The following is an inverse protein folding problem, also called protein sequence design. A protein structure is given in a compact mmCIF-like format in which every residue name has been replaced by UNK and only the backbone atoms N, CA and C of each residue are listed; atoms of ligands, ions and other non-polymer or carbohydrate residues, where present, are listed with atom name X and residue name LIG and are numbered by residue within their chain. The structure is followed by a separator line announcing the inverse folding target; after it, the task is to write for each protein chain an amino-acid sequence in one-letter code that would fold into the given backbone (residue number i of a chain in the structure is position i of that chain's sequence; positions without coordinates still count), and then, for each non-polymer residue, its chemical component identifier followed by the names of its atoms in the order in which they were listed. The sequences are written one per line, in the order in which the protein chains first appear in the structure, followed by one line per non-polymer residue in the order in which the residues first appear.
data_IF_335840661927
#
_entry.id   IF_335840661927
#
_cell.length_a   1.000
_cell.length_b   1.000
_cell.length_c   1.000
_cell.angle_alpha   90.00
_cell.angle_beta   90.00
_cell.angle_gamma   90.00
#
_symmetry.space_group_name_H-M   'P 1'
#
loop_
_entity.id
_entity.type
_entity.pdbx_description
1 polymer ?
#
# COMPACT_ATOMS: atom_id res chain seq x y z
N UNK A 1 -12.00 -46.26 -26.37
CA UNK A 1 -11.63 -47.31 -26.61
C UNK A 1 -9.89 -47.60 -26.88
N UNK A 2 -8.66 -47.75 -26.26
CA UNK A 2 -8.58 -48.32 -25.06
C UNK A 2 -7.12 -48.25 -24.87
N UNK A 3 -6.57 -48.38 -23.36
CA UNK A 3 -5.06 -48.23 -23.40
C UNK A 3 -4.56 -49.49 -23.91
N UNK A 4 -2.94 -49.09 -23.59
CA UNK A 4 -2.06 -50.01 -23.82
C UNK A 4 -0.56 -49.51 -22.90
N UNK A 5 -0.72 -50.97 -22.05
CA UNK A 5 -0.09 -50.93 -20.65
C UNK A 5 1.74 -51.24 -21.02
N UNK A 6 2.76 -51.14 -20.30
CA UNK A 6 3.40 -52.00 -20.07
C UNK A 6 4.72 -51.66 -18.73
N UNK A 7 4.44 -51.99 -17.42
CA UNK A 7 4.73 -52.23 -16.30
C UNK A 7 5.84 -53.16 -16.56
N UNK A 8 7.18 -52.75 -15.54
CA UNK A 8 7.87 -54.32 -14.54
C UNK A 8 8.84 -52.93 -13.44
N UNK A 9 8.82 -52.98 -12.55
CA UNK A 9 9.29 -54.05 -11.21
C UNK A 9 10.99 -53.31 -10.67
N UNK A 10 11.14 -53.69 -9.70
CA UNK A 10 11.17 -54.86 -8.13
C UNK A 10 11.53 -53.68 -7.58
N UNK A 11 11.29 -54.49 -6.21
CA UNK A 11 11.42 -53.88 -4.71
C UNK A 11 12.60 -54.68 -4.21
N UNK A 12 13.08 -53.46 -3.15
CA UNK A 12 13.67 -54.80 -2.01
C UNK A 12 13.83 -53.64 -0.94
N UNK A 13 13.50 -54.38 0.09
CA UNK A 13 13.61 -54.05 1.97
C UNK A 13 14.78 -54.46 2.48
N UNK A 14 15.03 -53.45 3.58
CA UNK A 14 15.50 -54.04 4.34
C UNK A 14 15.86 -53.03 5.74
N UNK A 15 14.84 -54.18 7.07
CA UNK A 15 14.72 -53.37 7.96
C UNK A 15 15.87 -54.20 9.02
N UNK A 16 16.57 -53.92 9.95
CA UNK A 16 17.18 -54.82 10.85
C UNK A 16 17.58 -53.56 11.79
N UNK A 17 17.70 -53.92 13.29
CA UNK A 17 17.39 -53.22 14.47
C UNK A 17 18.23 -53.23 15.66
N UNK A 18 18.84 -52.06 16.02
CA UNK A 18 19.54 -51.66 17.46
C UNK A 18 20.36 -52.54 17.79
N UNK A 19 21.62 -52.03 18.38
CA UNK A 19 21.94 -51.99 19.77
C UNK A 19 22.75 -50.83 20.06
N UNK A 20 23.07 -50.66 21.90
CA UNK A 20 23.31 -49.45 22.52
C UNK A 20 24.67 -49.34 22.28
N UNK A 21 25.43 -48.09 22.86
CA UNK A 21 26.82 -47.70 23.32
C UNK A 21 26.75 -46.10 23.59
N UNK A 22 26.79 -45.91 24.51
CA UNK A 22 27.05 -44.27 24.81
C UNK A 22 28.58 -44.08 25.17
N UNK A 23 29.52 -43.34 25.01
CA UNK A 23 30.41 -42.45 25.58
C UNK A 23 31.06 -41.39 24.65
N UNK A 24 30.74 -39.96 24.93
CA UNK A 24 31.75 -38.92 25.13
C UNK A 24 32.65 -38.33 24.22
N UNK A 25 32.72 -37.65 23.31
CA UNK A 25 33.17 -36.32 23.33
C UNK A 25 33.17 -35.20 22.27
N UNK A 26 33.37 -33.84 22.78
CA UNK A 26 32.66 -32.88 22.21
C UNK A 26 33.51 -32.39 20.95
N UNK A 27 32.85 -32.00 19.77
CA UNK A 27 33.12 -30.90 18.85
C UNK A 27 32.54 -30.27 18.45
N UNK A 28 32.72 -29.21 18.65
CA UNK A 28 32.13 -27.76 17.99
C UNK A 28 31.42 -27.51 17.16
N UNK A 29 29.98 -27.04 17.56
CA UNK A 29 29.06 -26.54 16.71
C UNK A 29 28.60 -24.95 17.34
N UNK A 30 30.28 -24.29 16.13
CA UNK A 30 29.43 -22.91 16.47
C UNK A 30 28.31 -22.58 15.86
N UNK A 31 27.44 -22.57 16.50
CA UNK A 31 25.95 -21.41 16.73
C UNK A 31 26.22 -20.12 16.23
N UNK A 32 26.89 -20.15 14.81
CA UNK A 32 27.44 -18.57 14.58
C UNK A 32 25.95 -17.88 14.39
N UNK A 33 25.22 -17.37 15.35
CA UNK A 33 23.92 -16.31 15.25
C UNK A 33 24.26 -15.50 13.45
N UNK A 34 23.21 -15.50 12.92
CA UNK A 34 23.07 -14.68 11.63
C UNK A 34 23.06 -13.42 12.47
N UNK A 35 24.65 -12.66 12.51
CA UNK A 35 24.59 -11.33 12.60
C UNK A 35 23.77 -10.48 11.74
N UNK A 36 22.80 -10.21 12.96
CA UNK A 36 21.70 -8.63 12.13
C UNK A 36 22.89 -8.09 11.53
N UNK A 37 22.81 -8.49 10.21
CA UNK A 37 23.06 -6.95 9.14
C UNK A 37 22.51 -5.72 9.87
N UNK A 38 23.00 -5.14 9.80
CA UNK A 38 22.27 -3.71 9.95
C UNK A 38 22.11 -3.12 9.21
N UNK A 39 20.90 -3.26 8.36
CA UNK A 39 20.37 -2.79 7.26
C UNK A 39 20.51 -1.67 7.57
N UNK A 40 20.79 -0.28 6.72
CA UNK A 40 20.56 0.84 6.63
C UNK A 40 18.97 1.50 6.88
N UNK A 41 18.44 2.06 7.93
CA UNK A 41 17.18 2.54 8.41
C UNK A 41 15.89 2.40 7.09
N UNK A 42 15.23 0.92 6.66
CA UNK A 42 14.76 1.12 5.94
C UNK A 42 13.49 1.93 6.04
N UNK A 43 13.18 3.34 5.10
CA UNK A 43 12.40 4.00 5.48
C UNK A 43 11.39 3.58 5.45
N UNK A 44 10.52 3.67 6.37
CA UNK A 44 9.12 2.92 6.59
C UNK A 44 8.15 3.61 5.73
N UNK A 45 7.88 3.16 4.92
CA UNK A 45 6.75 3.90 3.55
C UNK A 45 5.39 3.31 3.58
N UNK A 46 4.50 3.93 2.67
CA UNK A 46 3.31 3.49 2.95
C UNK A 46 3.33 2.14 2.67
N UNK A 47 2.19 1.53 3.43
CA UNK A 47 1.57 0.22 2.98
C UNK A 47 0.97 0.30 1.71
N UNK A 48 0.81 -1.09 0.90
CA UNK A 48 0.23 -1.00 -0.46
C UNK A 48 -0.17 -2.88 -0.45
N UNK A 49 -1.10 -2.66 -1.37
CA UNK A 49 -1.30 -3.75 -1.96
C UNK A 49 -1.33 -4.01 -3.52
N UNK A 50 -0.75 -4.97 -4.12
CA UNK A 50 -0.14 -4.77 -5.20
C UNK A 50 -1.00 -5.93 -6.21
N UNK A 51 -1.61 -5.52 -6.93
CA UNK A 51 -2.69 -6.64 -7.73
C UNK A 51 -1.73 -6.43 -9.37
N UNK A 52 -1.54 -7.66 -9.89
CA UNK A 52 -0.82 -7.60 -11.12
C UNK A 52 -1.39 -9.18 -11.53
N UNK A 53 -2.01 -9.46 -12.90
CA UNK A 53 -2.11 -10.88 -13.63
C UNK A 53 -1.35 -11.71 -13.70
N UNK A 54 -0.13 -11.08 -14.22
CA UNK A 54 0.60 -11.74 -14.44
C UNK A 54 2.16 -11.47 -13.79
N UNK A 55 2.61 -11.54 -12.51
CA UNK A 55 3.13 -11.09 -11.55
C UNK A 55 4.79 -11.45 -11.74
N UNK A 56 4.57 -12.79 -12.67
CA UNK A 56 6.61 -13.02 -13.32
C UNK A 56 6.88 -12.28 -14.43
N UNK A 57 6.11 -11.33 -14.73
CA UNK A 57 6.28 -10.24 -15.60
C UNK A 57 6.51 -9.13 -15.43
N UNK A 58 7.48 -8.28 -15.73
CA UNK A 58 7.31 -6.40 -15.80
C UNK A 58 6.27 -6.35 -15.98
N UNK A 59 6.13 -5.24 -14.87
CA UNK A 59 5.12 -4.42 -15.84
C UNK A 59 5.09 -3.28 -16.68
N UNK A 60 4.23 -3.27 -17.73
CA UNK A 60 4.35 -1.81 -18.53
C UNK A 60 3.28 -1.28 -18.32
N UNK A 61 2.65 -0.95 -17.17
CA UNK A 61 2.25 0.39 -17.10
C UNK A 61 2.10 -0.01 -15.15
N UNK A 62 1.76 1.17 -14.30
CA UNK A 62 1.48 1.12 -13.05
C UNK A 62 0.51 2.63 -13.54
N UNK A 63 -0.23 1.81 -11.92
CA UNK A 63 -1.50 2.74 -11.91
C UNK A 63 -1.81 2.71 -10.09
N UNK A 64 -1.44 4.13 -9.30
CA UNK A 64 -1.79 4.12 -8.05
C UNK A 64 -3.45 4.21 -7.80
N UNK A 65 -3.80 3.51 -6.81
CA UNK A 65 -5.24 3.76 -6.45
C UNK A 65 -5.13 4.29 -4.89
N UNK A 66 -5.92 5.68 -4.59
CA UNK A 66 -5.94 6.11 -3.51
C UNK A 66 -6.94 6.46 -2.79
N UNK A 67 -7.02 5.85 -1.69
CA UNK A 67 -9.17 5.50 -1.12
C UNK A 67 -9.16 6.86 -0.53
N UNK A 68 -10.47 6.86 -0.11
CA UNK A 68 -11.03 8.42 0.54
C UNK A 68 -10.80 8.19 2.27
N UNK A 69 -11.33 9.30 2.93
CA UNK A 69 -11.27 9.33 4.13
C UNK A 69 -11.87 8.00 5.06
N UNK A 70 -11.41 7.54 6.00
CA UNK A 70 -11.70 6.40 6.60
C UNK A 70 -11.47 5.44 5.82
N UNK A 71 -11.04 5.43 4.84
CA UNK A 71 -10.90 3.89 3.47
C UNK A 71 -9.76 3.09 4.01
N UNK A 72 -9.01 2.00 2.77
CA UNK A 72 -7.74 1.52 2.71
C UNK A 72 -7.69 1.17 1.30
N UNK A 73 -6.97 0.65 0.99
CA UNK A 73 -6.48 -0.31 -0.27
C UNK A 73 -7.10 -1.43 -0.80
N UNK A 74 -8.19 -1.97 0.77
CA UNK A 74 -8.98 -3.39 0.79
C UNK A 74 -10.02 -2.54 -0.20
N UNK A 75 -10.62 -1.50 0.25
CA UNK A 75 -11.84 -1.32 -0.43
C UNK A 75 -11.61 -1.58 -2.31
N UNK A 76 -10.69 -1.02 -3.04
CA UNK A 76 -10.38 -0.76 -4.28
C UNK A 76 -9.87 -2.53 -4.69
N UNK A 77 -10.12 -3.30 -3.91
CA UNK A 77 -9.58 -4.40 -4.38
C UNK A 77 -10.16 -5.34 -5.64
N UNK A 78 -11.49 -5.13 -5.40
CA UNK A 78 -12.82 -5.78 -6.14
C UNK A 78 -12.62 -5.37 -7.25
N UNK A 79 -12.70 -3.64 -7.26
CA UNK A 79 -12.53 -2.63 -8.22
C UNK A 79 -11.69 -2.73 -9.48
N UNK A 80 -10.21 -2.94 -9.09
CA UNK A 80 -8.97 -2.95 -9.38
C UNK A 80 -8.74 -4.62 -10.38
N UNK A 81 -9.09 -5.46 -9.34
CA UNK A 81 -8.90 -6.68 -10.34
C UNK A 81 -9.79 -6.48 -11.24
N UNK A 82 -11.06 -6.41 -11.15
CA UNK A 82 -12.05 -6.00 -12.45
C UNK A 82 -11.19 -5.34 -13.40
N UNK A 83 -10.74 -4.20 -13.27
CA UNK A 83 -10.43 -3.04 -14.02
C UNK A 83 -8.53 -3.68 -14.50
N UNK A 84 -8.17 -4.27 -14.11
CA UNK A 84 -6.93 -4.85 -15.02
C UNK A 84 -7.14 -5.79 -15.72
N UNK A 85 -8.20 -6.79 -15.45
CA UNK A 85 -8.73 -8.41 -16.03
C UNK A 85 -9.47 -7.52 -17.21
N UNK A 86 -9.80 -6.40 -17.09
CA UNK A 86 -10.38 -5.55 -19.05
C UNK A 86 -9.53 -4.96 -19.51
N UNK A 87 -8.47 -4.36 -18.59
CA UNK A 87 -7.16 -3.51 -19.58
C UNK A 87 -6.45 -4.72 -20.44
N UNK A 88 -6.25 -5.88 -19.56
CA UNK A 88 -5.49 -7.27 -20.17
C UNK A 88 -6.49 -7.66 -21.75
N UNK A 89 -8.07 -7.83 -21.68
CA UNK A 89 -8.76 -8.02 -22.56
C UNK A 89 -8.57 -7.03 -24.13
N UNK A 90 -8.64 -6.09 -23.53
CA UNK A 90 -8.38 -4.60 -24.72
C UNK A 90 -6.72 -4.71 -25.32
N UNK A 91 -5.22 -5.23 -24.16
CA UNK A 91 -4.21 -4.89 -24.92
C UNK A 91 -3.54 -5.83 -23.94
N UNK A 92 -3.75 -7.48 -24.84
CA UNK A 92 -2.83 -8.42 -24.17
C UNK A 92 -1.71 -8.54 -23.60
N UNK A 93 -0.84 -7.29 -24.77
CA UNK A 93 0.70 -7.40 -24.50
C UNK A 93 0.79 -6.37 -23.41
N UNK A 94 -0.44 -5.70 -22.80
CA UNK A 94 -0.10 -4.86 -21.60
C UNK A 94 0.12 -5.05 -20.24
N UNK A 95 0.97 -5.24 -19.19
CA UNK A 95 1.33 -5.74 -17.78
C UNK A 95 0.68 -4.40 -17.14
N UNK A 96 -0.45 -4.39 -16.72
CA UNK A 96 -0.81 -3.45 -15.64
C UNK A 96 -0.34 -3.64 -14.48
N UNK A 97 0.20 -3.28 -13.65
CA UNK A 97 0.39 -3.07 -12.03
C UNK A 97 -0.31 -2.21 -11.35
N UNK A 98 -1.67 -2.35 -10.62
CA UNK A 98 -2.60 -1.57 -9.66
C UNK A 98 -1.69 -1.49 -8.47
N UNK A 99 -1.65 -0.67 -7.72
CA UNK A 99 -0.95 -0.55 -6.52
C UNK A 99 -2.03 0.38 -5.62
N UNK A 100 -2.24 -0.08 -4.62
CA UNK A 100 -3.07 -0.01 -3.69
C UNK A 100 -2.95 0.24 -2.65
N UNK A 101 -3.08 1.37 -2.67
CA UNK A 101 -1.85 2.22 -1.32
C UNK A 101 -2.93 2.33 -0.13
N UNK A 102 -2.63 2.40 1.35
CA UNK A 102 -3.44 2.81 2.71
C UNK A 102 -2.77 3.92 2.49
N UNK A 103 -3.16 5.34 2.66
CA UNK A 103 -2.56 6.73 2.95
C UNK A 103 -2.24 6.46 4.72
N UNK A 104 -1.20 7.43 4.47
CA UNK A 104 -0.91 7.90 5.72
C UNK A 104 -2.05 7.35 6.90
N UNK A 105 -2.22 7.39 8.14
CA UNK A 105 -2.94 7.22 9.50
C UNK A 105 -4.13 6.29 8.78
N UNK A 106 -4.07 5.49 7.85
CA UNK A 106 -4.90 4.87 6.87
C UNK A 106 -4.67 3.49 7.26
N UNK A 107 -5.45 2.53 7.03
CA UNK A 107 -5.37 1.37 6.91
C UNK A 107 -4.31 0.32 7.27
N UNK A 108 -3.16 -0.09 7.18
CA UNK A 108 -1.82 -0.65 7.63
C UNK A 108 -1.01 0.35 7.89
N UNK A 109 -1.21 1.73 7.15
CA UNK A 109 -0.21 2.97 7.06
C UNK A 109 -0.52 3.64 8.71
N UNK A 110 -1.76 3.09 9.17
CA UNK A 110 -2.03 4.01 10.40
C UNK A 110 -1.07 3.48 11.47
N UNK A 111 -0.34 2.64 11.57
CA UNK A 111 0.63 1.80 12.71
C UNK A 111 2.53 2.50 12.41
N UNK A 112 2.49 3.07 11.14
CA UNK A 112 3.75 2.88 10.67
C UNK A 112 4.41 4.34 11.48
N UNK A 113 5.13 4.76 12.60
CA UNK A 113 6.16 5.51 13.03
C UNK A 113 6.52 6.40 11.74
N UNK A 114 7.02 6.26 11.09
CA UNK A 114 7.59 6.80 10.20
C UNK A 114 6.95 8.33 9.04
N UNK A 115 5.51 7.82 9.89
CA UNK A 115 4.51 9.07 8.81
C UNK A 115 4.12 10.00 9.83
N UNK A 116 5.36 11.34 10.25
CA UNK A 116 4.85 11.88 11.25
C UNK A 116 4.36 13.17 10.90
N UNK A 117 3.93 14.05 12.11
CA UNK A 117 3.27 15.70 11.27
C UNK A 117 4.31 16.24 10.52
N UNK A 118 3.71 17.20 9.48
CA UNK A 118 2.18 17.72 9.64
C UNK A 118 1.42 16.39 8.65
N UNK A 119 -0.09 16.75 9.06
CA UNK A 119 -1.07 15.43 8.19
C UNK A 119 -1.98 16.08 7.45
N UNK A 120 -0.98 16.63 6.46
CA UNK A 120 -1.72 17.53 5.51
C UNK A 120 -1.92 16.31 4.04
N UNK A 121 -2.53 17.21 3.05
CA UNK A 121 -2.70 17.03 2.09
C UNK A 121 -1.60 16.12 0.96
N UNK A 122 0.04 17.78 1.46
CA UNK A 122 0.95 17.78 0.67
C UNK A 122 1.54 16.67 0.84
N UNK A 123 1.87 16.36 2.74
CA UNK A 123 2.38 15.64 3.27
C UNK A 123 2.14 13.83 2.70
N UNK A 124 0.84 13.85 2.56
CA UNK A 124 0.61 12.62 1.94
C UNK A 124 1.03 12.35 0.63
N UNK A 125 0.92 13.05 -0.11
CA UNK A 125 1.48 13.51 -1.64
C UNK A 125 2.79 12.90 -1.63
N UNK A 126 3.52 13.81 -0.66
CA UNK A 126 4.76 13.43 -0.35
C UNK A 126 5.36 11.61 -0.19
N UNK A 127 4.59 11.09 0.59
CA UNK A 127 4.52 9.57 0.86
C UNK A 127 4.12 8.82 -0.30
N UNK A 128 3.41 9.31 -1.16
CA UNK A 128 3.54 8.56 -2.82
C UNK A 128 4.82 8.53 -3.06
N UNK A 129 5.34 9.51 -3.18
CA UNK A 129 6.87 9.73 -3.84
C UNK A 129 8.14 9.13 -3.07
N UNK A 130 7.78 9.06 -2.25
CA UNK A 130 8.68 8.45 -0.98
C UNK A 130 8.53 6.63 -1.56
N UNK A 131 7.47 6.39 -1.20
CA UNK A 131 7.24 4.81 -1.67
C UNK A 131 7.63 4.65 -3.38
N UNK A 132 7.42 5.30 -3.96
CA UNK A 132 8.22 5.22 -5.37
C UNK A 132 9.33 5.27 -5.27
N UNK A 133 10.02 5.96 -4.62
CA UNK A 133 11.81 6.06 -4.39
C UNK A 133 12.29 5.01 -3.63
N UNK A 134 11.62 4.50 -2.47
CA UNK A 134 12.18 2.98 -1.61
C UNK A 134 11.90 2.34 -2.39
N UNK A 135 11.08 2.02 -3.34
CA UNK A 135 10.74 1.19 -4.17
C UNK A 135 11.58 0.56 -5.24
N UNK A 136 12.12 2.02 -5.59
CA UNK A 136 12.76 1.91 -6.71
C UNK A 136 11.96 1.85 -8.20
N UNK A 137 11.16 1.85 -8.15
CA UNK A 137 9.48 2.31 -9.42
C UNK A 137 9.93 3.14 -10.17
N UNK A 138 9.43 2.59 -11.37
CA UNK A 138 8.96 3.72 -12.56
C UNK A 138 7.88 5.01 -11.44
N UNK A 139 7.91 6.00 -12.12
CA UNK A 139 6.56 6.42 -11.49
C UNK A 139 5.03 5.99 -12.63
N UNK A 140 4.52 6.77 -11.56
CA UNK A 140 2.76 6.21 -11.98
C UNK A 140 2.52 6.32 -13.20
N UNK A 141 2.12 5.62 -13.90
CA UNK A 141 1.10 6.09 -15.22
C UNK A 141 0.05 6.99 -15.00
N UNK A 142 -0.53 5.84 -14.30
CA UNK A 142 -2.07 6.41 -13.63
C UNK A 142 -2.08 6.68 -12.67
N UNK A 143 -2.75 7.60 -12.04
CA UNK A 143 -3.15 8.16 -10.30
C UNK A 143 -4.84 8.06 -10.15
N UNK A 144 -5.14 7.39 -9.74
CA UNK A 144 -6.44 7.38 -9.28
C UNK A 144 -7.48 7.71 -8.21
N UNK A 145 -7.89 8.45 -7.64
CA UNK A 145 -7.88 8.93 -6.29
C UNK A 145 -9.58 9.62 -6.00
N UNK A 146 -10.18 8.65 -4.69
CA UNK A 146 -11.62 9.16 -3.98
C UNK A 146 -11.22 9.77 -3.31
N UNK A 147 -12.37 10.62 -2.78
CA UNK A 147 -12.67 11.88 -2.14
C UNK A 147 -11.55 12.32 -1.56
N UNK A 148 -10.73 12.10 -0.47
CA UNK A 148 -9.78 12.71 0.50
C UNK A 148 -8.19 12.14 -0.66
N UNK A 149 -8.38 11.24 -1.41
CA UNK A 149 -7.35 10.61 -2.26
C UNK A 149 -7.05 10.99 -3.54
N UNK A 150 -8.62 11.68 -3.99
CA UNK A 150 -8.57 12.17 -5.01
C UNK A 150 -7.57 14.11 -4.38
N UNK A 151 -8.01 15.06 -4.01
CA UNK A 151 -7.41 16.12 -3.49
C UNK A 151 -5.28 15.39 -3.14
N UNK A 152 -4.97 14.29 -2.87
CA UNK A 152 -3.92 13.86 -2.59
C UNK A 152 -3.33 13.36 -3.98
N UNK A 153 -4.18 12.74 -5.04
CA UNK A 153 -3.73 12.89 -6.47
C UNK A 153 -3.23 14.14 -7.05
N UNK A 154 -4.40 15.10 -6.76
CA UNK A 154 -4.02 16.59 -7.46
C UNK A 154 -2.52 16.72 -7.22
N UNK A 155 -2.27 17.06 -5.51
CA UNK A 155 -1.13 17.54 -4.99
C UNK A 155 0.11 17.26 -5.42
N UNK A 156 -0.40 15.28 -5.67
CA UNK A 156 0.90 14.74 -6.31
C UNK A 156 1.19 14.59 -7.70
N UNK A 157 0.45 14.87 -8.64
CA UNK A 157 0.73 15.62 -9.77
C UNK A 157 0.89 16.63 -10.24
N UNK A 158 0.68 17.78 -9.25
CA UNK A 158 1.02 19.17 -9.47
C UNK A 158 2.45 19.15 -8.67
N UNK A 159 3.23 18.23 -7.59
CA UNK A 159 4.35 18.69 -7.08
C UNK A 159 5.34 17.74 -8.17
N UNK A 160 4.44 16.67 -8.55
CA UNK A 160 5.65 16.06 -9.76
C UNK A 160 5.78 17.39 -11.22
N UNK A 161 4.85 18.30 -11.14
CA UNK A 161 5.20 19.09 -12.28
C UNK A 161 5.76 20.37 -11.85
N UNK A 162 5.78 20.55 -11.06
CA UNK A 162 6.63 21.73 -10.13
C UNK A 162 8.11 21.06 -9.87
N UNK A 163 8.66 19.85 -10.01
CA UNK A 163 9.99 19.33 -9.56
C UNK A 163 10.00 19.33 -8.34
N UNK A 164 9.48 18.91 -7.29
CA UNK A 164 9.25 19.09 -5.97
C UNK A 164 9.59 17.80 -5.57
N UNK A 165 9.44 16.45 -6.46
CA UNK A 165 10.21 14.87 -5.93
C UNK A 165 11.60 14.78 -6.55
N UNK A 166 12.16 16.03 -7.57
CA UNK A 166 13.42 16.19 -8.32
C UNK A 166 13.42 15.68 -9.42
N UNK A 167 14.11 15.77 -10.66
CA UNK A 167 14.18 15.87 -11.72
C UNK A 167 14.05 13.85 -12.49
N UNK A 168 13.81 13.32 -11.77
CA UNK A 168 13.24 12.11 -12.02
C UNK A 168 11.96 11.98 -11.53
N UNK A 169 11.44 12.57 -11.25
CA UNK A 169 9.75 13.03 -11.15
C UNK A 169 9.17 12.58 -12.71
N UNK A 170 8.15 11.89 -13.11
CA UNK A 170 7.37 12.16 -13.82
C UNK A 170 5.95 11.96 -13.53
N UNK A 171 5.23 13.49 -14.56
CA UNK A 171 3.54 13.66 -14.26
C UNK A 171 2.83 12.09 -14.51
N UNK A 172 2.05 12.06 -14.10
CA UNK A 172 1.19 10.58 -14.35
C UNK A 172 0.91 10.70 -15.69
N UNK A 173 0.64 9.98 -16.69
CA UNK A 173 -0.40 10.26 -18.15
C UNK A 173 -1.64 10.27 -17.85
N UNK A 174 -1.95 10.20 -16.90
CA UNK A 174 -3.30 10.20 -16.53
C UNK A 174 -4.13 10.18 -14.92
N UNK A 175 -5.44 11.43 -14.39
CA UNK A 175 -5.23 11.99 -13.34
C UNK A 175 -6.73 11.12 -13.33
N UNK A 176 -7.20 10.30 -12.59
CA UNK A 176 -9.10 9.86 -12.45
C UNK A 176 -9.22 10.67 -11.02
N UNK A 177 -10.15 11.66 -10.92
CA UNK A 177 -10.41 11.87 -9.96
C UNK A 177 -11.60 11.61 -9.40
N UNK A 178 -12.35 11.07 -8.46
CA UNK A 178 -13.42 10.16 -7.68
C UNK A 178 -14.06 11.01 -6.93
N UNK A 179 -15.26 11.26 -7.02
CA UNK A 179 -16.48 12.42 -6.35
C UNK A 179 -15.73 13.03 -5.11
N UNK A 180 -15.49 14.18 -6.11
CA UNK A 180 -14.50 15.36 -5.88
C UNK A 180 -14.32 16.45 -6.54
N UNK A 181 -14.66 17.64 -5.98
CA UNK A 181 -14.57 18.77 -6.64
C UNK A 181 -13.10 19.36 -6.61
N UNK A 182 -12.26 19.99 -7.53
CA UNK A 182 -11.05 20.18 -7.19
C UNK A 182 -11.51 21.49 -7.18
N UNK A 183 -10.61 22.18 -5.81
CA UNK A 183 -10.67 23.31 -5.36
C UNK A 183 -10.75 23.80 -3.89
N UNK A 184 -10.35 24.83 -3.36
CA UNK A 184 -10.37 25.13 -1.77
C UNK A 184 -11.94 25.43 -1.53
N UNK A 185 -12.41 24.52 -0.73
CA UNK A 185 -13.53 24.80 -0.14
C UNK A 185 -13.20 25.75 0.99
N UNK A 186 -14.25 26.43 0.42
CA UNK A 186 -14.50 27.78 0.67
C UNK A 186 -15.39 27.14 2.18
N UNK A 187 -15.04 27.66 3.67
CA UNK A 187 -16.08 27.21 4.77
C UNK A 187 -17.23 28.24 4.87
N UNK A 188 -17.52 29.49 4.25
CA UNK A 188 -18.63 30.18 4.12
C UNK A 188 -19.91 29.80 3.67
N UNK A 189 -19.79 28.99 2.44
CA UNK A 189 -20.39 28.12 1.42
C UNK A 189 -20.56 26.82 1.80
N UNK A 190 -20.07 26.03 2.29
CA UNK A 190 -20.25 24.45 3.03
C UNK A 190 -21.94 24.51 3.56
N UNK A 191 -21.81 23.28 3.57
CA UNK A 191 -23.41 23.00 4.46
C UNK A 191 -22.97 22.68 5.75
N UNK A 192 -21.83 22.47 6.17
CA UNK A 192 -21.30 22.36 7.30
C UNK A 192 -21.20 20.61 7.47
N UNK A 193 -21.74 19.88 6.86
CA UNK A 193 -22.00 18.99 6.51
C UNK A 193 -20.70 17.81 7.57
N UNK A 194 -18.98 18.31 6.25
CA UNK A 194 -17.99 17.93 6.44
C UNK A 194 -17.94 18.04 7.67
N UNK A 195 -18.00 19.61 8.29
CA UNK A 195 -17.05 19.87 9.64
C UNK A 195 -17.73 19.01 11.11
N UNK A 196 -19.37 19.37 10.16
CA UNK A 196 -20.49 17.89 11.67
C UNK A 196 -19.80 16.81 11.43
N UNK A 197 -19.51 16.07 10.16
CA UNK A 197 -18.98 14.65 10.56
C UNK A 197 -18.09 14.68 11.25
N UNK A 198 -16.68 16.08 11.20
CA UNK A 198 -15.45 15.44 11.60
C UNK A 198 -15.47 15.80 13.06
N UNK A 199 -16.93 16.61 13.75
CA UNK A 199 -16.58 17.06 14.97
C UNK A 199 -17.73 16.31 15.84
N UNK A 200 -18.42 15.49 15.07
CA UNK A 200 -18.98 14.49 15.76
C UNK A 200 -17.78 13.18 15.73
N UNK A 201 -17.15 13.17 14.82
CA UNK A 201 -16.03 12.04 14.74
C UNK A 201 -14.80 12.38 15.95
N UNK A 202 -14.58 13.83 15.75
CA UNK A 202 -14.09 14.26 17.59
C UNK A 202 -14.64 13.76 18.43
N UNK A 203 -15.72 14.22 18.66
CA UNK A 203 -16.42 14.00 19.95
C UNK A 203 -16.84 12.24 20.38
N UNK A 204 -16.22 11.55 19.90
CA UNK A 204 -16.25 10.11 20.17
C UNK A 204 -15.17 9.86 20.69
N UNK A 205 -15.39 9.20 21.86
CA UNK A 205 -14.30 8.10 22.78
C UNK A 205 -13.19 7.70 21.90
N UNK A 206 -12.33 8.20 22.23
CA UNK A 206 -10.64 7.72 21.68
C UNK A 206 -10.22 6.23 21.70
N UNK A 207 -11.31 5.32 22.57
CA UNK A 207 -11.43 3.92 22.23
C UNK A 207 -12.57 3.39 21.86
N UNK A 208 -13.17 2.87 21.15
CA UNK A 208 -14.26 2.08 20.90
C UNK A 208 -14.14 0.61 21.41
N UNK A 209 -15.22 -0.02 21.99
CA UNK A 209 -15.18 -1.55 22.25
C UNK A 209 -14.92 -2.54 21.10
N UNK A 210 -14.09 -3.20 20.67
CA UNK A 210 -13.90 -3.73 19.24
C UNK A 210 -14.48 -5.00 19.79
N UNK A 211 -15.47 -4.89 18.83
CA UNK A 211 -16.58 -6.35 18.94
C UNK A 211 -16.27 -7.61 18.39
N UNK A 212 -14.84 -8.22 19.23
CA UNK A 212 -13.74 -9.42 19.22
C UNK A 212 -12.68 -9.66 18.36
N UNK A 213 -11.75 -8.55 18.32
CA UNK A 213 -10.17 -8.64 18.22
C UNK A 213 -9.73 -7.34 18.54
N UNK A 214 -8.55 -7.49 19.76
CA UNK A 214 -7.72 -6.51 19.58
C UNK A 214 -7.14 -5.43 19.30
N UNK A 215 -7.58 -4.00 18.50
CA UNK A 215 -6.84 -3.51 17.42
C UNK A 215 -7.48 -1.96 18.12
N UNK A 216 -6.51 -1.77 18.82
CA UNK A 216 -6.92 -0.01 19.23
C UNK A 216 -6.68 0.91 18.49
N UNK A 217 -7.62 1.40 18.11
CA UNK A 217 -7.64 2.21 17.14
C UNK A 217 -7.46 3.93 17.90
N UNK A 218 -5.69 3.91 17.67
CA UNK A 218 -5.72 5.66 18.24
C UNK A 218 -6.41 6.77 17.04
N UNK A 219 -7.03 7.63 17.86
CA UNK A 219 -7.85 8.78 17.51
C UNK A 219 -6.57 9.54 15.99
N UNK A 220 -6.91 9.63 15.21
CA UNK A 220 -5.84 9.71 14.58
C UNK A 220 -6.65 11.92 14.49
N UNK A 221 -5.20 12.65 14.38
CA UNK A 221 -6.10 14.37 14.47
C UNK A 221 -6.25 14.57 13.04
N UNK A 222 -7.61 13.93 12.91
CA UNK A 222 -7.99 14.10 11.88
C UNK A 222 -7.82 15.92 11.70
N UNK A 223 -8.15 16.64 12.58
CA UNK A 223 -8.10 18.11 12.65
C UNK A 223 -7.10 18.74 11.49
N UNK A 224 -5.72 18.48 11.46
CA UNK A 224 -4.34 18.92 11.06
C UNK A 224 -4.65 19.07 9.48
N UNK A 225 -5.63 17.83 9.26
CA UNK A 225 -5.60 17.07 7.91
C UNK A 225 -6.52 19.19 6.76
N UNK A 226 -7.12 19.41 7.36
CA UNK A 226 -8.24 20.87 7.20
C UNK A 226 -7.74 21.90 7.35
N UNK A 227 -6.75 22.24 8.46
CA UNK A 227 -6.66 23.03 9.04
C UNK A 227 -5.13 23.47 8.31
N UNK A 228 -4.96 24.14 7.69
CA UNK A 228 -4.20 25.43 7.00
C UNK A 228 -4.22 25.43 5.56
N UNK A 229 -5.37 26.26 5.43
CA UNK A 229 -5.20 27.13 3.65
C UNK A 229 -4.38 28.29 4.46
N UNK A 230 -3.02 28.38 3.83
CA UNK A 230 -1.89 29.60 3.79
C UNK A 230 -1.44 29.33 2.34
N UNK A 231 -1.60 30.63 1.93
CA UNK A 231 -1.20 31.52 0.71
C UNK A 231 -0.91 30.81 -0.58
N UNK A 232 -2.05 30.53 -0.90
CA UNK A 232 -1.30 30.88 -3.06
C UNK A 232 -1.86 32.31 -2.94
N UNK A 233 -0.80 32.97 -3.45
CA UNK A 233 -0.93 34.40 -4.36
C UNK A 233 -0.01 33.83 -5.78
#
# INVERSE_FOLDING_TARGET
MAASLRASSSLRSRLLSFSSGCSLCPWRLLLSSPVHSDAPHQTETLAFDEIQLSPEKPATATAFVLHGLLGSGRNWRSFSRALVSELRNRSPSDEWRMVLVDLRNHGRSAGIKGLGPPHNISTAAKDLADLVKARGWPWPDVVVGHSMGGKVALDFAESCSRGVYGDSANLPKQLWVLDSVPGQVETENSDGEVEQVLQTLASLPSSLPSRGLSTTCSALDFRSLFQNGSAVT
#
